data_IF_997815392668
#
_entry.id   IF_997815392668
#
_cell.length_a   1.000
_cell.length_b   1.000
_cell.length_c   1.000
_cell.angle_alpha   90.00
_cell.angle_beta   90.00
_cell.angle_gamma   90.00
#
_symmetry.space_group_name_H-M   'P 1'
#
loop_
_entity.id
_entity.type
_entity.pdbx_description
1 polymer ?
#
# COMPACT_ATOMS: atom_id res chain seq x y z
N UNK A 1 -80.24 28.04 17.96
CA UNK A 1 -80.16 28.00 19.56
C UNK A 1 -79.11 27.63 19.84
N UNK A 2 -78.09 28.33 19.92
CA UNK A 2 -77.51 29.48 21.33
C UNK A 2 -77.19 29.27 22.68
N UNK A 3 -76.07 30.28 22.97
CA UNK A 3 -75.70 30.51 24.49
C UNK A 3 -74.43 29.65 24.28
N UNK A 4 -73.28 30.44 24.80
CA UNK A 4 -73.19 31.09 25.28
C UNK A 4 -72.24 30.64 26.58
N UNK A 5 -70.92 30.86 27.35
CA UNK A 5 -70.12 31.55 27.37
C UNK A 5 -68.59 31.28 27.82
N UNK A 6 -68.04 32.48 27.64
CA UNK A 6 -66.83 32.88 28.44
C UNK A 6 -66.53 32.41 30.25
N UNK A 7 -65.29 32.25 30.30
CA UNK A 7 -64.45 33.10 31.70
C UNK A 7 -62.79 32.54 31.16
N UNK A 8 -62.22 34.01 31.37
CA UNK A 8 -60.52 33.78 32.14
C UNK A 8 -60.27 33.55 33.57
N UNK A 9 -59.11 33.00 33.96
CA UNK A 9 -57.93 33.88 33.94
C UNK A 9 -56.91 33.60 34.05
N UNK A 10 -55.81 34.46 34.45
CA UNK A 10 -54.51 34.81 34.51
C UNK A 10 -53.17 34.01 35.09
N UNK A 11 -52.17 33.18 34.78
CA UNK A 11 -51.54 33.11 35.41
C UNK A 11 -49.80 33.91 34.88
N UNK A 12 -49.17 34.54 35.19
CA UNK A 12 -47.62 35.01 34.94
C UNK A 12 -46.66 34.18 34.52
N UNK A 13 -45.88 34.06 33.29
CA UNK A 13 -44.84 33.42 33.15
C UNK A 13 -43.55 33.93 33.03
N UNK A 14 -42.38 34.23 33.52
CA UNK A 14 -41.11 34.87 34.59
C UNK A 14 -40.38 35.14 32.46
N UNK A 15 -40.26 36.64 32.30
CA UNK A 15 -38.83 36.61 31.35
C UNK A 15 -38.01 36.55 31.86
N UNK A 16 -37.39 35.39 31.38
CA UNK A 16 -35.83 34.85 31.89
C UNK A 16 -35.24 35.62 30.58
N UNK A 17 -34.50 36.65 31.38
CA UNK A 17 -33.15 37.01 30.09
C UNK A 17 -32.48 36.13 30.03
N UNK A 18 -32.12 35.59 28.82
CA UNK A 18 -30.98 35.42 28.18
C UNK A 18 -29.39 35.98 28.04
N UNK A 19 -28.66 35.41 28.27
CA UNK A 19 -27.34 35.76 28.12
C UNK A 19 -27.20 35.64 26.72
N UNK A 20 -26.80 36.45 25.83
CA UNK A 20 -25.96 36.49 24.48
C UNK A 20 -24.57 35.96 24.93
N UNK A 21 -24.61 34.11 25.03
CA UNK A 21 -23.64 33.87 24.49
C UNK A 21 -22.66 33.89 22.64
N UNK A 22 -22.19 34.71 22.60
CA UNK A 22 -21.41 35.32 21.55
C UNK A 22 -20.87 33.21 21.03
N UNK A 23 -21.48 32.68 20.28
CA UNK A 23 -20.97 31.57 19.94
C UNK A 23 -19.82 31.94 18.40
N UNK A 24 -18.57 31.82 19.23
CA UNK A 24 -17.43 32.06 18.36
C UNK A 24 -17.84 30.84 17.10
N UNK A 25 -18.17 30.83 15.54
CA UNK A 25 -18.14 29.70 14.65
C UNK A 25 -16.94 29.94 14.53
N UNK A 26 -15.97 28.94 15.10
CA UNK A 26 -14.65 28.62 14.97
C UNK A 26 -14.71 27.12 13.76
N UNK A 27 -15.61 27.21 12.94
CA UNK A 27 -15.55 25.75 12.21
C UNK A 27 -13.50 25.40 11.64
N UNK A 28 -13.15 24.88 12.70
CA UNK A 28 -11.67 24.31 12.78
C UNK A 28 -12.34 23.23 12.56
N UNK A 29 -12.58 22.82 11.13
CA UNK A 29 -12.71 21.19 10.42
C UNK A 29 -11.21 20.18 10.75
N UNK A 30 -10.92 19.82 11.89
CA UNK A 30 -10.10 19.17 12.03
C UNK A 30 -9.26 18.02 10.76
N UNK A 31 -8.68 18.85 9.97
CA UNK A 31 -8.11 18.00 9.00
C UNK A 31 -7.89 16.65 9.35
N UNK A 32 -8.48 15.08 9.10
CA UNK A 32 -8.01 14.48 9.45
C UNK A 32 -6.18 13.99 8.85
N UNK A 33 -5.79 13.26 9.62
CA UNK A 33 -4.65 13.32 9.63
C UNK A 33 -4.29 12.34 8.19
N UNK A 34 -4.08 12.69 7.20
CA UNK A 34 -3.99 12.23 5.86
C UNK A 34 -2.56 10.87 6.26
N UNK A 35 -2.86 9.71 5.26
CA UNK A 35 -1.98 9.03 5.30
C UNK A 35 -0.71 9.56 4.69
N UNK A 36 0.41 9.61 4.84
CA UNK A 36 1.95 10.32 4.41
C UNK A 36 2.88 8.94 4.53
N UNK A 37 2.91 8.60 2.61
CA UNK A 37 3.85 7.03 2.81
C UNK A 37 5.44 7.58 3.07
N UNK A 38 5.53 6.32 3.74
CA UNK A 38 6.84 6.55 4.46
C UNK A 38 8.08 6.50 2.76
N UNK A 39 8.83 7.00 2.50
CA UNK A 39 10.11 7.12 1.88
C UNK A 39 10.80 5.64 1.42
N UNK A 40 11.25 5.48 0.93
CA UNK A 40 12.03 4.06 0.44
C UNK A 40 13.54 4.54 1.68
N UNK A 41 13.97 5.46 1.22
CA UNK A 41 14.66 6.27 1.62
C UNK A 41 14.99 6.62 3.44
N UNK A 42 14.13 6.34 4.30
CA UNK A 42 13.48 6.96 5.41
C UNK A 42 13.34 5.72 5.94
N UNK A 43 13.10 4.82 4.90
CA UNK A 43 12.57 3.03 5.61
C UNK A 43 13.70 2.64 6.59
N UNK A 44 13.63 1.70 7.73
CA UNK A 44 14.56 1.43 8.37
C UNK A 44 14.30 -0.43 8.30
N UNK A 45 14.55 -1.18 7.66
CA UNK A 45 14.09 -2.11 7.09
C UNK A 45 15.15 -3.07 7.93
N UNK A 46 16.23 -2.86 8.77
CA UNK A 46 16.77 -3.46 9.42
C UNK A 46 15.94 -4.09 11.04
N UNK A 47 14.95 -3.37 11.60
CA UNK A 47 14.28 -3.42 12.17
C UNK A 47 13.15 -4.48 11.90
N UNK A 48 12.85 -4.55 10.57
CA UNK A 48 11.82 -5.67 9.66
C UNK A 48 11.73 -6.83 9.80
N UNK A 49 11.01 -7.82 10.21
CA UNK A 49 10.83 -9.31 10.11
C UNK A 49 9.57 -9.43 9.41
N UNK A 50 9.90 -9.80 8.02
CA UNK A 50 9.09 -10.58 7.46
C UNK A 50 8.67 -11.70 7.84
N UNK A 51 7.42 -11.73 7.57
CA UNK A 51 6.71 -13.66 7.96
C UNK A 51 6.37 -13.97 6.58
N UNK A 52 6.69 -15.56 6.43
CA UNK A 52 6.82 -16.12 5.32
C UNK A 52 5.58 -17.05 5.49
N UNK A 53 3.97 -16.19 5.67
CA UNK A 53 2.72 -16.30 5.66
C UNK A 53 2.28 -15.26 4.93
N UNK A 54 0.76 -15.77 4.70
CA UNK A 54 -0.73 -14.89 4.56
C UNK A 54 -0.07 -13.58 5.04
N UNK A 55 -0.41 -12.28 4.03
CA UNK A 55 -0.63 -11.01 4.54
C UNK A 55 -1.08 -10.15 3.77
N UNK A 56 -2.11 -9.93 2.73
CA UNK A 56 -2.77 -9.49 2.35
C UNK A 56 -3.84 -8.75 2.77
N UNK A 57 -4.72 -9.43 3.59
CA UNK A 57 -5.48 -8.52 4.64
C UNK A 57 -4.68 -7.56 5.17
N UNK A 58 -3.45 -7.37 5.41
CA UNK A 58 -3.15 -6.43 6.33
C UNK A 58 -2.72 -5.00 5.75
N UNK A 59 -2.91 -5.04 4.54
CA UNK A 59 -2.60 -3.63 3.69
C UNK A 59 -3.36 -2.56 4.47
N UNK A 60 -3.96 -2.06 4.42
CA UNK A 60 -4.81 -0.98 4.63
C UNK A 60 -5.55 -0.24 3.36
N UNK A 61 -6.61 -0.27 3.29
CA UNK A 61 -7.34 0.74 1.90
C UNK A 61 -6.63 2.16 1.48
N UNK A 62 -5.77 3.06 2.38
CA UNK A 62 -5.89 4.03 2.23
C UNK A 62 -3.85 3.76 1.48
N UNK A 63 -3.51 3.01 1.73
CA UNK A 63 -2.00 2.56 1.45
C UNK A 63 -2.63 1.76 -0.38
N UNK A 64 -2.99 1.09 -0.18
CA UNK A 64 -3.42 0.49 -1.84
C UNK A 64 -3.96 1.82 -2.52
N UNK A 65 -5.09 2.68 -1.65
CA UNK A 65 -5.49 3.26 -2.74
C UNK A 65 -4.43 4.90 -3.16
N UNK A 66 -3.50 4.69 -1.99
CA UNK A 66 -2.39 5.53 -2.35
C UNK A 66 -1.39 5.31 -3.91
N UNK A 67 -0.98 4.22 -3.94
CA UNK A 67 -0.39 2.87 -4.87
C UNK A 67 -1.57 3.56 -6.42
N UNK A 68 -2.62 2.65 -6.06
CA UNK A 68 -3.14 2.24 -7.47
C UNK A 68 -4.45 3.49 -7.96
N UNK A 69 -4.71 4.64 -6.56
CA UNK A 69 -6.03 4.85 -6.87
C UNK A 69 -7.45 3.85 -6.84
N UNK A 70 -8.43 4.31 -6.93
CA UNK A 70 -9.79 3.59 -7.32
C UNK A 70 -9.12 1.82 -7.38
N UNK A 71 -9.07 0.55 -6.39
CA UNK A 71 -9.35 -0.67 -6.58
C UNK A 71 -10.41 -0.87 -7.14
N UNK A 72 -10.30 -1.64 -9.17
CA UNK A 72 -10.74 -1.84 -9.45
C UNK A 72 -10.83 -3.60 -9.28
N UNK A 73 -9.77 -4.36 -8.69
CA UNK A 73 -9.74 -5.87 -8.86
C UNK A 73 -8.62 -6.11 -7.89
N UNK A 74 -8.45 -6.89 -7.23
CA UNK A 74 -7.56 -7.43 -5.83
C UNK A 74 -7.57 -8.73 -6.40
N UNK A 75 -6.56 -9.64 -6.66
CA UNK A 75 -5.82 -10.83 -6.99
C UNK A 75 -4.88 -11.35 -5.50
N UNK A 76 -4.87 -12.63 -5.34
CA UNK A 76 -4.05 -13.37 -4.09
C UNK A 76 -4.17 -15.07 -4.79
N UNK A 77 -2.89 -15.28 -4.47
CA UNK A 77 -2.56 -16.86 -4.04
C UNK A 77 -1.08 -17.14 -3.03
N UNK A 78 -1.57 -18.20 -2.47
CA UNK A 78 -1.12 -19.02 -1.12
C UNK A 78 0.18 -19.86 -1.83
N UNK A 79 0.89 -19.85 -0.56
CA UNK A 79 1.74 -20.77 -1.01
C UNK A 79 0.92 -22.76 -0.88
N UNK A 80 1.23 -23.04 -1.98
CA UNK A 80 0.87 -24.74 -2.61
C UNK A 80 -0.36 -24.14 -3.54
N UNK A 81 -1.38 -23.10 -3.52
CA UNK A 81 -2.00 -22.98 -4.74
C UNK A 81 -1.36 -22.56 -6.19
N UNK A 82 -2.10 -23.06 -6.91
CA UNK A 82 -2.12 -22.74 -8.60
C UNK A 82 -1.80 -21.42 -9.21
N UNK A 83 -0.87 -21.11 -9.59
CA UNK A 83 -0.71 -19.82 -9.70
C UNK A 83 -0.20 -19.70 -11.04
N UNK A 84 -0.63 -19.07 -12.40
CA UNK A 84 -0.40 -18.32 -13.60
C UNK A 84 1.21 -17.69 -13.14
N UNK A 85 1.89 -18.36 -13.75
CA UNK A 85 3.40 -17.67 -13.36
C UNK A 85 3.65 -17.23 -15.07
N UNK A 86 3.25 -17.30 -15.71
CA UNK A 86 3.51 -16.50 -17.22
C UNK A 86 1.99 -17.02 -18.37
N UNK A 87 2.11 -16.23 -19.51
CA UNK A 87 0.73 -16.76 -20.25
C UNK A 87 0.66 -18.58 -20.63
N UNK A 88 0.15 -18.98 -20.49
CA UNK A 88 0.01 -20.44 -20.45
C UNK A 88 0.62 -21.54 -20.06
N UNK A 89 1.46 -20.68 -18.58
CA UNK A 89 1.89 -21.55 -17.38
C UNK A 89 1.30 -21.26 -16.17
N UNK A 90 1.00 -22.40 -15.86
CA UNK A 90 0.40 -22.73 -14.06
C UNK A 90 0.88 -23.31 -13.44
N UNK A 91 1.74 -23.43 -12.19
CA UNK A 91 2.45 -24.12 -11.55
C UNK A 91 2.31 -24.09 -10.38
N UNK A 92 2.40 -24.88 -9.38
CA UNK A 92 2.21 -24.72 -7.92
C UNK A 92 2.95 -23.36 -7.02
N UNK A 93 2.70 -22.49 -6.61
CA UNK A 93 2.86 -21.26 -5.68
C UNK A 93 3.99 -21.73 -4.90
N UNK A 94 5.39 -21.34 -4.64
CA UNK A 94 5.92 -21.28 -3.47
C UNK A 94 6.09 -19.72 -2.89
N UNK A 95 5.25 -19.40 -2.60
CA UNK A 95 4.90 -17.58 -2.35
C UNK A 95 3.45 -17.33 -2.10
N UNK A 96 3.57 -16.40 -1.18
CA UNK A 96 1.89 -15.36 -1.16
C UNK A 96 2.20 -14.37 -1.81
N UNK A 97 1.36 -13.71 -2.59
CA UNK A 97 1.11 -12.90 -3.39
C UNK A 97 0.25 -12.18 -3.32
N UNK A 98 -0.16 -10.95 -3.55
CA UNK A 98 -1.36 -9.71 -3.50
C UNK A 98 -1.02 -8.99 -4.75
N UNK A 99 -1.86 -8.68 -5.31
CA UNK A 99 -1.73 -7.63 -6.34
C UNK A 99 -3.18 -7.19 -6.72
N UNK A 100 -3.05 -5.84 -6.43
CA UNK A 100 -4.40 -4.96 -6.43
C UNK A 100 -4.10 -4.21 -7.95
N UNK A 101 -5.40 -3.50 -8.93
CA UNK A 101 -5.25 -3.65 -9.81
C UNK A 101 -6.23 -1.89 -9.88
N UNK A 102 -5.86 -0.80 -10.08
CA UNK A 102 -6.27 0.70 -10.10
C UNK A 102 -7.40 0.50 -11.25
N UNK A 103 -8.56 1.59 -11.56
CA UNK A 103 -9.41 1.90 -12.27
C UNK A 103 -8.48 2.49 -13.95
N UNK A 104 -7.25 3.06 -13.90
CA UNK A 104 -6.26 3.74 -14.17
C UNK A 104 -5.01 2.45 -15.08
N UNK A 105 -5.86 1.34 -14.77
CA UNK A 105 -4.46 0.56 -15.21
C UNK A 105 -3.64 0.49 -14.63
N UNK A 106 -3.23 1.21 -13.48
CA UNK A 106 -1.98 0.81 -12.15
C UNK A 106 -2.33 -0.87 -11.56
N UNK A 107 -0.97 -1.39 -11.32
CA UNK A 107 -1.01 -2.61 -10.52
C UNK A 107 0.35 -2.64 -9.55
N UNK A 108 -0.34 -2.33 -8.52
CA UNK A 108 0.39 -3.05 -7.42
C UNK A 108 0.61 -4.43 -7.11
N UNK A 109 2.08 -4.55 -6.93
CA UNK A 109 1.98 -6.42 -6.41
C UNK A 109 2.93 -6.18 -5.22
N UNK A 110 2.96 -7.38 -4.67
CA UNK A 110 3.94 -7.89 -3.08
C UNK A 110 4.14 -9.28 -3.20
N UNK A 111 5.30 -9.64 -3.03
CA UNK A 111 5.19 -11.43 -2.71
C UNK A 111 6.45 -11.59 -2.09
N UNK A 112 6.38 -12.93 -0.88
CA UNK A 112 6.93 -13.25 -0.12
C UNK A 112 7.45 -14.82 -0.61
N UNK A 113 8.46 -15.02 -0.68
CA UNK A 113 8.98 -16.40 -0.73
C UNK A 113 8.80 -17.21 0.24
N UNK A 114 8.31 -18.46 0.30
CA UNK A 114 8.50 -19.35 1.33
C UNK A 114 9.49 -20.18 1.55
N UNK A 115 10.24 -20.58 0.81
CA UNK A 115 11.47 -21.34 1.43
C UNK A 115 12.37 -19.99 1.91
N UNK A 116 13.30 -20.53 3.13
CA UNK A 116 13.97 -19.86 3.17
C UNK A 116 15.23 -19.47 2.16
N UNK A 117 15.64 -18.17 2.45
CA UNK A 117 16.98 -17.73 1.65
C UNK A 117 18.13 -17.35 2.37
N UNK A 118 18.96 -18.00 2.59
CA UNK A 118 20.47 -17.52 2.95
C UNK A 118 20.92 -16.62 2.44
N UNK A 119 21.84 -15.66 3.05
CA UNK A 119 22.34 -14.57 2.76
C UNK A 119 23.48 -14.60 1.59
N UNK A 120 23.96 -15.94 0.84
CA UNK A 120 24.50 -16.42 -0.37
C UNK A 120 23.89 -16.33 -1.46
N UNK A 121 22.27 -16.94 -0.93
CA UNK A 121 21.40 -17.00 -1.88
C UNK A 121 21.40 -15.78 -2.69
N UNK A 122 20.56 -14.87 -1.81
CA UNK A 122 20.42 -13.44 -1.39
C UNK A 122 21.09 -12.70 -2.53
N UNK A 123 22.58 -12.60 -2.22
CA UNK A 123 23.90 -12.13 -2.77
C UNK A 123 23.27 -11.99 -4.16
N UNK A 124 23.58 -13.79 -4.63
CA UNK A 124 23.36 -14.42 -6.15
C UNK A 124 22.28 -14.16 -6.68
N UNK A 125 21.11 -13.72 -5.96
CA UNK A 125 19.68 -13.61 -6.60
C UNK A 125 20.11 -11.56 -6.94
N UNK A 126 20.26 -10.94 -6.07
CA UNK A 126 21.08 -9.65 -6.70
C UNK A 126 22.00 -9.44 -7.44
N UNK A 127 23.07 -10.38 -8.11
CA UNK A 127 23.76 -10.70 -8.88
C UNK A 127 23.13 -10.88 -9.98
N UNK A 128 22.42 -11.55 -9.87
CA UNK A 128 21.30 -12.10 -11.59
C UNK A 128 20.45 -11.19 -11.72
N UNK A 129 20.01 -10.28 -10.83
CA UNK A 129 18.96 -9.06 -11.04
C UNK A 129 19.69 -7.92 -11.29
N UNK A 130 20.90 -7.62 -11.08
CA UNK A 130 21.72 -6.78 -11.95
C UNK A 130 22.38 -7.06 -13.52
N UNK A 131 22.06 -8.31 -14.19
CA UNK A 131 22.73 -8.80 -15.14
C UNK A 131 21.39 -7.80 -15.92
N UNK A 132 22.08 -7.58 -17.19
CA UNK A 132 21.40 -7.03 -18.20
C UNK A 132 20.44 -7.39 -18.89
N UNK A 133 19.16 -7.19 -18.87
CA UNK A 133 17.84 -7.38 -19.47
C UNK A 133 17.42 -6.97 -20.31
N UNK A 134 17.10 -7.24 -21.79
CA UNK A 134 16.23 -6.04 -22.13
C UNK A 134 15.09 -5.35 -21.94
N UNK A 135 15.30 -4.45 -22.10
CA UNK A 135 13.89 -2.99 -21.33
C UNK A 135 14.60 -2.82 -19.85
N UNK A 136 15.09 -3.41 -19.07
CA UNK A 136 15.38 -3.23 -17.73
C UNK A 136 16.36 -2.20 -17.82
N UNK A 137 16.74 -1.54 -16.75
CA UNK A 137 17.57 -1.16 -15.79
C UNK A 137 17.81 -1.22 -14.44
N UNK A 138 19.08 -1.64 -13.97
CA UNK A 138 19.18 -2.02 -12.94
C UNK A 138 19.33 -0.59 -11.78
N UNK A 139 18.76 -0.83 -10.73
CA UNK A 139 19.22 0.13 -9.72
C UNK A 139 19.27 0.15 -8.27
N UNK A 140 19.80 0.74 -7.67
CA UNK A 140 20.13 0.02 -6.10
C UNK A 140 18.52 0.15 -5.24
N UNK A 141 19.00 -0.88 -4.63
CA UNK A 141 17.36 -1.73 -3.76
C UNK A 141 17.25 -0.72 -2.79
N UNK A 142 17.60 0.60 -2.59
CA UNK A 142 17.24 1.65 -1.91
C UNK A 142 17.10 1.64 -0.12
N UNK A 143 17.84 0.32 0.59
CA UNK A 143 17.49 -0.54 2.11
C UNK A 143 16.56 -1.22 2.09
N UNK A 144 15.78 -1.50 0.53
CA UNK A 144 14.82 -2.27 0.95
C UNK A 144 15.45 -3.94 1.34
N UNK A 145 15.96 -4.44 2.70
CA UNK A 145 16.35 -5.14 3.31
C UNK A 145 17.96 -5.38 2.51
N UNK A 146 18.42 -6.41 3.12
CA UNK A 146 20.17 -6.67 2.87
C UNK A 146 20.48 -8.28 2.77
N UNK A 147 20.95 -8.86 1.49
CA UNK A 147 21.13 -7.49 0.43
C UNK A 147 19.44 -7.32 -0.48
N UNK A 148 19.87 -6.44 -1.32
CA UNK A 148 18.67 -5.74 -1.58
C UNK A 148 19.03 -5.52 -3.37
N UNK A 149 17.84 -5.34 -4.42
CA UNK A 149 18.12 -4.94 -5.95
C UNK A 149 16.91 -4.40 -5.81
N UNK A 150 16.89 -3.11 -6.51
CA UNK A 150 15.92 -2.57 -7.47
C UNK A 150 16.50 -2.64 -9.08
N UNK A 151 15.16 -2.56 -10.11
CA UNK A 151 14.94 -2.36 -11.49
C UNK A 151 13.57 -1.52 -12.33
N UNK A 152 13.93 -0.87 -13.15
CA UNK A 152 13.27 -0.27 -13.74
C UNK A 152 12.81 -0.49 -14.86
N UNK A 153 11.93 -1.14 -15.25
CA UNK A 153 11.70 -2.48 -16.62
C UNK A 153 10.74 -1.41 -17.58
N UNK A 154 11.15 -1.14 -19.00
CA UNK A 154 10.07 -0.86 -19.67
C UNK A 154 10.06 -1.80 -21.09
N UNK A 155 8.14 -1.65 -21.00
CA UNK A 155 7.88 -2.54 -22.28
C UNK A 155 6.54 -1.92 -23.13
N UNK A 156 5.96 -2.11 -24.41
CA UNK A 156 5.05 -1.94 -25.08
C UNK A 156 3.53 -1.62 -23.79
N UNK A 157 3.34 -2.42 -23.34
CA UNK A 157 2.13 -2.56 -21.90
C UNK A 157 2.51 -1.22 -21.00
N UNK A 158 3.67 -0.55 -20.84
CA UNK A 158 3.73 -0.09 -19.73
C UNK A 158 5.26 0.31 -18.93
N UNK A 159 5.67 0.81 -17.83
CA UNK A 159 6.74 0.77 -17.50
C UNK A 159 6.56 0.25 -16.02
N UNK A 160 7.70 -0.60 -15.17
CA UNK A 160 7.49 -1.51 -13.75
C UNK A 160 8.22 -1.05 -13.28
N UNK A 161 8.08 -0.45 -12.06
CA UNK A 161 9.35 -0.54 -11.02
C UNK A 161 9.55 -1.82 -9.95
N UNK A 162 10.79 -2.22 -9.51
CA UNK A 162 10.56 -3.61 -8.84
C UNK A 162 11.61 -3.47 -7.88
N UNK A 163 10.91 -3.88 -6.46
CA UNK A 163 12.40 -4.03 -5.39
C UNK A 163 12.70 -5.40 -4.87
N UNK A 164 13.40 -5.65 -4.44
CA UNK A 164 13.69 -7.00 -4.24
C UNK A 164 14.81 -7.07 -2.81
N UNK A 165 14.36 -7.69 -1.65
CA UNK A 165 15.74 -7.73 -1.01
C UNK A 165 15.15 -8.95 0.14
N UNK A 166 16.47 -9.10 0.65
CA UNK A 166 16.10 -10.52 1.57
C UNK A 166 15.84 -8.95 3.24
N UNK A 167 14.79 -10.12 4.27
CA UNK A 167 14.59 -9.61 5.45
C UNK A 167 14.69 -11.23 6.31
N UNK A 168 16.21 -10.62 7.09
CA UNK A 168 16.37 -12.03 7.69
C UNK A 168 16.56 -13.29 7.44
N UNK A 169 15.67 -14.29 7.05
CA UNK A 169 15.62 -15.29 6.00
C UNK A 169 14.78 -14.99 5.09
N UNK A 170 13.49 -14.06 4.98
CA UNK A 170 12.54 -14.24 4.18
C UNK A 170 12.65 -12.69 2.93
N UNK A 171 12.38 -13.50 1.48
CA UNK A 171 12.76 -12.88 0.52
C UNK A 171 11.34 -12.14 0.30
N UNK A 172 11.38 -11.24 0.20
CA UNK A 172 10.35 -10.53 -0.10
C UNK A 172 10.34 -9.60 -1.48
N UNK A 173 9.63 -9.34 -2.54
CA UNK A 173 9.28 -8.35 -3.30
C UNK A 173 8.05 -7.97 -4.16
N UNK A 174 8.55 -6.63 -4.60
CA UNK A 174 7.23 -5.48 -4.69
C UNK A 174 7.34 -4.55 -5.77
N UNK A 175 6.42 -4.76 -6.51
CA UNK A 175 6.45 -4.03 -7.84
C UNK A 175 5.77 -2.65 -7.98
N UNK A 176 5.22 -1.69 -8.78
CA UNK A 176 4.38 -1.10 -9.14
C UNK A 176 4.46 -0.51 -10.96
N UNK A 177 3.77 -0.84 -11.34
CA UNK A 177 3.27 -0.98 -12.75
C UNK A 177 2.57 0.25 -13.18
N UNK A 178 2.69 1.08 -14.14
CA UNK A 178 1.96 1.79 -14.72
C UNK A 178 1.82 2.16 -16.43
N UNK A 179 0.54 2.34 -17.01
CA UNK A 179 0.45 1.72 -17.91
C UNK A 179 0.46 3.00 -19.45
N UNK A 180 2.44 3.46 -18.70
CA UNK A 180 2.82 4.44 -19.38
C UNK A 180 4.37 4.25 -20.03
N UNK A 181 4.64 3.51 -20.53
CA UNK A 181 5.91 3.56 -21.32
C UNK A 181 6.90 4.65 -21.40
N UNK A 182 6.33 5.93 -21.09
CA UNK A 182 7.39 7.17 -21.37
C UNK A 182 7.14 7.50 -19.57
N UNK A 183 6.63 7.03 -18.46
CA UNK A 183 6.67 7.51 -17.32
C UNK A 183 8.12 7.67 -17.02
N UNK A 184 8.12 8.89 -16.08
CA UNK A 184 9.60 9.31 -15.99
C UNK A 184 9.74 8.23 -14.39
N UNK A 185 11.03 7.68 -14.70
CA UNK A 185 11.67 6.37 -13.98
C UNK A 185 12.01 7.16 -12.48
N UNK A 186 12.34 8.22 -12.16
CA UNK A 186 12.36 8.92 -11.10
C UNK A 186 11.23 8.75 -10.23
N UNK A 187 10.20 9.26 -10.65
CA UNK A 187 9.03 9.34 -10.14
C UNK A 187 8.42 8.18 -10.09
N UNK A 188 8.73 6.87 -10.85
CA UNK A 188 7.95 5.76 -10.54
C UNK A 188 8.84 4.77 -9.84
N UNK A 189 10.20 5.41 -9.63
CA UNK A 189 10.99 4.83 -8.06
C UNK A 189 10.81 4.64 -7.08
N UNK A 190 10.26 6.26 -6.99
CA UNK A 190 9.41 6.65 -5.71
C UNK A 190 8.52 5.94 -5.45
N UNK A 191 7.42 6.26 -6.07
CA UNK A 191 6.10 5.62 -5.46
C UNK A 191 6.44 4.25 -5.68
N UNK A 192 6.69 3.70 -6.18
CA UNK A 192 7.22 1.84 -6.33
C UNK A 192 8.01 1.48 -4.63
N UNK A 193 8.81 2.55 -4.18
CA UNK A 193 9.79 2.58 -3.17
C UNK A 193 9.08 3.15 -1.66
N UNK A 194 7.93 3.39 -2.01
CA UNK A 194 6.32 3.87 -1.14
C UNK A 194 5.84 2.42 -0.65
N UNK A 195 5.17 2.46 -2.32
CA UNK A 195 4.57 1.11 -2.33
C UNK A 195 5.45 -0.22 -1.52
N UNK A 196 6.75 -0.10 -1.76
CA UNK A 196 7.06 -1.51 -1.22
C UNK A 196 7.32 -1.30 0.81
N UNK A 197 7.82 -0.03 0.89
CA UNK A 197 7.81 0.02 2.15
C UNK A 197 6.16 -0.45 3.24
N UNK A 198 4.99 -0.10 2.58
CA UNK A 198 3.78 -0.41 2.90
C UNK A 198 3.55 -2.21 2.64
N UNK A 199 4.72 -2.81 1.48
CA UNK A 199 4.55 -4.20 1.54
C UNK A 199 5.41 -4.72 2.59
N UNK A 200 6.49 -4.18 2.58
CA UNK A 200 7.09 -4.93 3.93
C UNK A 200 6.43 -4.60 5.28
N UNK A 201 5.80 -3.35 5.54
CA UNK A 201 5.06 -3.08 6.72
C UNK A 201 3.52 -4.36 6.66
N UNK A 202 3.11 -4.65 6.22
CA UNK A 202 2.21 -5.37 6.00
C UNK A 202 2.71 -7.03 5.97
N UNK A 203 3.85 -7.43 5.57
CA UNK A 203 4.23 -8.90 5.76
C UNK A 203 4.98 -8.51 6.92
N UNK A 204 5.07 -7.83 7.69
CA UNK A 204 5.70 -8.05 8.86
C UNK A 204 5.01 -8.42 10.28
N UNK A 205 5.87 -9.00 11.07
CA UNK A 205 4.74 -9.55 12.46
C UNK A 205 4.91 -8.59 13.24
N UNK A 206 3.86 -7.65 13.76
CA UNK A 206 3.91 -7.11 15.05
C UNK A 206 5.25 -7.17 15.80
N UNK A 207 6.04 -6.55 16.40
CA UNK A 207 6.76 -6.92 17.48
C UNK A 207 6.09 -7.86 18.75
N UNK A 208 6.69 -9.07 18.77
CA UNK A 208 5.85 -9.28 20.35
C UNK A 208 6.17 -9.32 21.77
#
# INVERSE_FOLDING_TARGET
MSFLGRLLPAAATVALLSPLLVACSGDDAEKEPGHEPTSLAEFDASSVRVDRSDFCERFSDEAVAASVGTVEETRHYGNGESATLTDGVKDVSHEFNCTFVGADGRIARAWVFVPQVPPARAESLVADAKKKRTGCTPNAGGGFGSPAVGSVCRTEDGSQATYAGLFVDAWLSCSLSVPDAKAPAPELRASAGEWCVEAAQAASSPAA
#
